data_IF_894683625649
#
_entry.id   IF_894683625649
#
_cell.length_a   1.000
_cell.length_b   1.000
_cell.length_c   1.000
_cell.angle_alpha   90.00
_cell.angle_beta   90.00
_cell.angle_gamma   90.00
#
_symmetry.space_group_name_H-M   'P 1'
#
loop_
_entity.id
_entity.type
_entity.pdbx_description
1 polymer ?
#
# COMPACT_ATOMS: atom_id res chain seq x y z
N UNK A 1 10.89 -19.48 -19.33
CA UNK A 1 9.66 -18.99 -18.46
C UNK A 1 10.05 -18.71 -17.48
N UNK A 2 9.74 -17.24 -16.91
CA UNK A 2 10.36 -16.68 -16.30
C UNK A 2 9.16 -16.91 -14.01
N UNK A 3 9.60 -17.78 -13.78
CA UNK A 3 8.94 -17.74 -12.11
C UNK A 3 9.30 -16.82 -11.25
N UNK A 4 8.65 -15.61 -11.03
CA UNK A 4 8.66 -15.05 -10.13
C UNK A 4 8.99 -16.06 -8.61
N UNK A 5 9.99 -15.24 -7.42
CA UNK A 5 9.69 -16.23 -6.12
C UNK A 5 8.66 -15.59 -5.61
N UNK A 6 7.94 -16.09 -4.39
CA UNK A 6 7.14 -15.51 -3.84
C UNK A 6 6.54 -14.15 -2.88
N UNK A 7 5.92 -13.09 -3.68
CA UNK A 7 5.67 -12.08 -3.11
C UNK A 7 5.24 -11.66 -1.30
N UNK A 8 6.51 -11.04 -0.55
CA UNK A 8 5.92 -11.32 0.62
C UNK A 8 6.50 -10.37 1.72
N UNK A 9 6.00 -10.05 2.43
CA UNK A 9 5.81 -8.94 3.38
C UNK A 9 6.64 -10.10 5.05
N UNK A 10 7.70 -8.52 5.19
CA UNK A 10 8.64 -8.57 6.12
C UNK A 10 8.86 -7.03 6.44
N UNK A 11 8.71 -7.80 8.32
CA UNK A 11 9.01 -6.47 9.56
C UNK A 11 10.00 -5.85 8.92
N UNK A 12 10.91 -4.71 9.27
CA UNK A 12 11.56 -3.87 8.68
C UNK A 12 11.69 -2.55 9.91
N UNK A 13 13.05 -2.20 10.19
CA UNK A 13 12.84 -0.65 11.15
C UNK A 13 13.11 -0.05 10.16
N UNK A 14 12.90 1.65 10.37
CA UNK A 14 12.68 2.74 9.51
C UNK A 14 12.78 4.07 10.50
N UNK A 15 13.40 4.95 9.99
CA UNK A 15 13.33 6.51 10.85
C UNK A 15 12.29 7.37 9.65
N UNK A 16 11.49 7.84 10.17
CA UNK A 16 10.68 8.83 9.57
C UNK A 16 10.54 9.85 10.66
N UNK A 17 10.93 11.15 9.85
CA UNK A 17 11.29 12.40 10.55
C UNK A 17 11.78 12.44 11.68
N UNK A 18 12.89 11.69 11.80
CA UNK A 18 13.76 11.54 13.05
C UNK A 18 13.21 10.35 13.81
N UNK A 19 12.05 9.68 13.47
CA UNK A 19 11.50 9.06 14.44
C UNK A 19 11.41 7.22 14.06
N UNK A 20 12.38 6.41 14.68
CA UNK A 20 12.52 5.23 14.57
C UNK A 20 10.97 4.56 14.77
N UNK A 21 10.43 3.71 13.97
CA UNK A 21 9.32 3.19 13.85
C UNK A 21 9.24 1.48 12.79
N UNK A 22 8.74 0.71 13.22
CA UNK A 22 8.40 -0.38 12.39
C UNK A 22 7.19 -0.82 11.17
N UNK A 23 7.89 -1.27 10.31
CA UNK A 23 6.80 -1.09 8.60
C UNK A 23 7.17 -2.53 8.10
N UNK A 24 5.99 -2.50 7.07
CA UNK A 24 5.95 -3.39 6.37
C UNK A 24 6.50 -3.56 4.91
N UNK A 25 7.99 -4.41 4.70
CA UNK A 25 8.55 -4.43 3.10
C UNK A 25 7.70 -5.42 2.72
N UNK A 26 6.90 -4.94 1.52
CA UNK A 26 6.85 -5.74 0.32
C UNK A 26 7.99 -5.94 -0.46
N UNK A 27 7.88 -7.58 -0.87
CA UNK A 27 9.00 -7.86 -2.10
C UNK A 27 8.46 -8.85 -3.14
N UNK A 28 8.67 -8.13 -4.34
CA UNK A 28 8.52 -9.42 -5.25
C UNK A 28 9.85 -9.45 -5.89
N UNK A 29 10.16 -10.80 -6.11
CA UNK A 29 11.11 -11.01 -7.09
C UNK A 29 11.39 -11.73 -8.24
N UNK A 30 12.20 -11.20 -9.03
CA UNK A 30 12.07 -12.05 -10.82
C UNK A 30 13.54 -12.88 -10.74
N UNK A 31 13.53 -13.90 -10.23
CA UNK A 31 14.40 -15.36 -10.02
C UNK A 31 15.36 -15.20 -11.27
N UNK A 32 15.00 -15.32 -12.53
CA UNK A 32 15.53 -14.97 -13.57
C UNK A 32 17.06 -14.09 -13.70
N UNK A 33 16.41 -13.30 -13.99
CA UNK A 33 17.00 -11.62 -13.61
C UNK A 33 17.60 -11.25 -12.23
N UNK A 34 17.48 -12.07 -11.39
CA UNK A 34 17.87 -11.54 -9.95
C UNK A 34 16.92 -10.09 -9.52
N UNK A 35 16.38 -9.73 -10.35
CA UNK A 35 15.68 -8.08 -9.94
C UNK A 35 14.59 -8.09 -8.88
N UNK A 36 14.32 -7.25 -8.01
CA UNK A 36 13.26 -7.19 -6.95
C UNK A 36 12.38 -6.10 -7.11
N UNK A 37 11.12 -5.67 -6.82
CA UNK A 37 10.62 -4.42 -6.45
C UNK A 37 10.40 -4.70 -4.84
N UNK A 38 10.04 -3.36 -4.08
CA UNK A 38 10.84 -3.26 -3.07
C UNK A 38 9.26 -1.80 -2.77
N UNK A 39 8.60 -2.23 -1.47
CA UNK A 39 7.82 -0.95 -1.35
C UNK A 39 7.15 -1.11 0.26
N UNK A 40 7.19 -0.03 0.50
CA UNK A 40 6.90 -0.36 2.40
C UNK A 40 5.43 -0.04 2.68
N UNK A 41 5.33 -0.38 3.36
CA UNK A 41 3.69 0.04 3.94
C UNK A 41 3.59 -0.16 6.12
N UNK A 42 3.09 0.76 5.80
CA UNK A 42 2.54 0.88 7.59
C UNK A 42 1.80 -0.29 8.49
N UNK A 43 1.40 -0.93 7.23
CA UNK A 43 0.42 -1.88 7.51
C UNK A 43 0.55 -3.31 6.84
N UNK A 44 0.28 -4.37 6.92
CA UNK A 44 0.41 -5.53 6.31
C UNK A 44 -1.37 -6.29 6.10
N UNK A 45 -1.82 -5.25 5.10
CA UNK A 45 -3.60 -5.84 4.97
C UNK A 45 -3.32 -6.01 3.63
N UNK A 46 -4.97 -6.67 3.04
CA UNK A 46 -5.63 -7.10 1.67
C UNK A 46 -5.08 -5.71 0.78
N UNK A 47 -5.03 -4.89 1.46
CA UNK A 47 -5.08 -3.20 0.54
C UNK A 47 -3.48 -3.16 0.23
N UNK A 48 -2.42 -2.99 0.78
CA UNK A 48 -0.97 -3.13 1.13
C UNK A 48 -0.55 -4.48 -0.17
N UNK A 49 -1.19 -5.56 0.06
CA UNK A 49 -0.76 -6.63 -0.78
C UNK A 49 -1.32 -6.42 -2.32
N UNK A 50 -2.69 -5.98 -2.41
CA UNK A 50 -2.95 -5.77 -3.60
C UNK A 50 -2.24 -4.71 -4.65
N UNK A 51 -1.97 -3.34 -3.46
CA UNK A 51 -1.23 -2.24 -4.39
C UNK A 51 0.42 -2.30 -4.58
N UNK A 52 0.53 -3.85 -3.56
CA UNK A 52 2.28 -3.98 -3.98
C UNK A 52 2.30 -4.83 -5.25
N UNK A 53 1.60 -5.39 -5.77
CA UNK A 53 1.38 -6.07 -6.85
C UNK A 53 1.70 -5.22 -7.95
N UNK A 54 0.22 -3.99 -7.91
CA UNK A 54 0.32 -3.16 -8.56
C UNK A 54 1.10 -2.15 -8.76
N UNK A 55 2.03 -2.14 -8.21
CA UNK A 55 3.01 -1.29 -8.01
C UNK A 55 4.13 -1.55 -8.77
N UNK A 56 4.46 -3.17 -8.52
CA UNK A 56 5.42 -3.92 -8.48
C UNK A 56 5.33 -4.09 -10.51
N UNK A 57 3.65 -4.59 -11.18
CA UNK A 57 3.98 -4.81 -12.21
C UNK A 57 4.35 -3.41 -13.06
N UNK A 58 3.78 -2.14 -12.78
CA UNK A 58 4.14 -1.31 -13.28
C UNK A 58 5.37 -0.91 -12.98
N UNK A 59 6.38 -1.06 -12.17
CA UNK A 59 7.73 -1.13 -12.46
C UNK A 59 8.59 -1.53 -12.88
N UNK A 60 8.26 -3.02 -13.34
CA UNK A 60 8.51 -3.78 -14.10
C UNK A 60 8.33 -3.79 -15.42
N UNK A 61 7.13 -3.23 -15.90
CA UNK A 61 6.80 -3.00 -16.93
C UNK A 61 6.15 -3.74 -17.60
N UNK A 62 5.74 -4.47 -16.54
CA UNK A 62 4.32 -5.62 -17.09
C UNK A 62 4.29 -7.30 -16.16
N UNK A 63 3.65 -7.98 -16.46
CA UNK A 63 3.03 -8.61 -15.31
C UNK A 63 3.60 -9.81 -15.76
N UNK A 64 4.65 -10.45 -14.77
CA UNK A 64 5.06 -12.16 -14.57
C UNK A 64 3.88 -13.04 -15.07
N UNK A 65 4.03 -14.03 -15.72
CA UNK A 65 3.16 -15.10 -16.18
C UNK A 65 2.68 -15.57 -15.31
N UNK A 66 3.52 -16.35 -14.29
CA UNK A 66 3.18 -17.07 -13.08
C UNK A 66 4.07 -16.16 -11.59
N UNK A 67 3.25 -15.93 -10.64
CA UNK A 67 3.80 -15.74 -9.54
C UNK A 67 3.52 -16.65 -8.27
N UNK A 68 4.45 -17.24 -7.98
CA UNK A 68 4.51 -18.05 -6.72
C UNK A 68 4.30 -17.66 -5.09
N UNK A 69 3.84 -17.73 -4.34
CA UNK A 69 3.21 -17.40 -3.08
C UNK A 69 3.30 -18.98 -1.82
N UNK A 70 3.88 -17.80 -0.84
CA UNK A 70 4.11 -18.38 0.59
C UNK A 70 3.01 -18.47 1.20
N UNK A 71 1.93 -19.49 1.31
CA UNK A 71 1.03 -19.25 2.29
C UNK A 71 0.67 -18.06 3.29
N UNK A 72 0.22 -17.14 2.38
CA UNK A 72 -0.27 -15.89 2.55
C UNK A 72 -1.57 -15.90 2.93
N UNK A 73 -1.86 -15.71 4.42
CA UNK A 73 -3.11 -14.69 4.62
C UNK A 73 -4.11 -13.96 4.03
N UNK A 74 -3.59 -12.92 3.20
CA UNK A 74 -3.93 -12.17 2.60
C UNK A 74 -4.83 -12.19 1.60
N UNK A 75 -4.06 -13.37 0.83
CA UNK A 75 -4.58 -13.89 -0.49
C UNK A 75 -5.65 -14.83 -0.50
N UNK A 76 -5.24 -15.77 0.84
CA UNK A 76 -5.65 -16.95 1.54
C UNK A 76 -7.12 -16.35 2.14
N UNK A 77 -8.64 -16.54 1.92
CA UNK A 77 -9.53 -16.58 2.91
C UNK A 77 -9.42 -17.76 3.81
N UNK A 78 -10.75 -18.37 3.97
CA UNK A 78 -11.20 -19.73 5.05
C UNK A 78 -10.22 -20.83 4.24
N UNK A 79 -10.25 -21.75 4.79
CA UNK A 79 -9.53 -23.32 4.18
C UNK A 79 -10.87 -23.83 4.16
N UNK A 80 -11.48 -24.59 3.18
CA UNK A 80 -12.49 -25.63 3.04
C UNK A 80 -12.73 -26.64 2.31
N UNK A 81 -12.46 -27.45 2.97
CA UNK A 81 -12.31 -28.64 2.40
C UNK A 81 -10.71 -29.41 2.17
N UNK A 82 -9.93 -28.64 2.59
CA UNK A 82 -8.60 -28.86 2.41
C UNK A 82 -8.23 -27.86 1.24
N UNK A 83 -9.01 -27.34 0.75
CA UNK A 83 -8.94 -26.21 -0.69
C UNK A 83 -8.39 -24.74 0.08
N UNK A 84 -7.41 -23.94 -0.46
CA UNK A 84 -7.36 -23.01 -0.20
C UNK A 84 -8.58 -21.95 -0.90
N UNK A 85 -9.25 -21.35 -0.61
CA UNK A 85 -10.41 -20.12 -0.93
C UNK A 85 -9.25 -18.86 -1.13
N UNK A 86 -9.46 -18.65 -2.25
CA UNK A 86 -8.82 -17.30 -2.45
C UNK A 86 -10.09 -15.78 -2.29
N UNK A 87 -9.43 -15.02 -1.56
CA UNK A 87 -10.47 -14.06 -1.68
C UNK A 87 -10.74 -13.30 -2.54
N UNK A 88 -11.72 -13.21 -2.72
CA UNK A 88 -12.87 -12.38 -4.12
C UNK A 88 -11.70 -10.95 -4.82
N UNK A 89 -11.18 -10.14 -3.89
CA UNK A 89 -10.48 -9.32 -4.17
C UNK A 89 -9.25 -9.38 -4.70
N UNK A 90 -8.36 -10.95 -4.62
CA UNK A 90 -7.03 -11.54 -5.16
C UNK A 90 -7.37 -11.99 -6.60
N UNK A 91 -8.76 -12.80 -6.15
CA UNK A 91 -9.10 -13.74 -7.56
C UNK A 91 -9.09 -12.18 -8.25
N UNK A 92 -9.79 -10.79 -8.06
CA UNK A 92 -10.06 -10.01 -9.55
C UNK A 92 -8.51 -9.20 -9.60
N UNK A 93 -7.48 -9.41 -9.23
CA UNK A 93 -6.36 -8.53 -9.26
C UNK A 93 -6.14 -10.17 -10.28
N UNK A 94 -6.36 -11.19 -10.22
CA UNK A 94 -5.52 -12.52 -10.98
C UNK A 94 -6.34 -12.14 -12.29
N UNK A 95 -7.73 -12.05 -11.89
CA UNK A 95 -8.49 -11.90 -13.60
C UNK A 95 -8.18 -10.47 -13.89
N UNK A 96 -7.87 -9.73 -13.62
CA UNK A 96 -7.24 -8.23 -14.01
C UNK A 96 -5.90 -8.31 -14.92
N UNK A 97 -5.28 -8.89 -13.59
CA UNK A 97 -3.89 -9.21 -14.64
C UNK A 97 -3.33 -10.06 -15.67
N UNK A 98 -4.56 -10.86 -15.19
CA UNK A 98 -4.25 -12.82 -16.25
C UNK A 98 -3.19 -13.28 -15.66
N UNK A 99 -2.48 -13.20 -14.26
CA UNK A 99 -1.05 -13.93 -14.01
C UNK A 99 -1.56 -15.38 -13.34
N UNK A 100 -0.81 -16.45 -13.13
CA UNK A 100 -1.41 -18.00 -12.78
C UNK A 100 -0.64 -17.82 -11.22
N UNK A 101 -1.82 -17.68 -10.02
CA UNK A 101 -1.32 -17.78 -8.87
C UNK A 101 -0.55 -19.24 -8.40
N UNK A 102 0.55 -19.69 -8.17
CA UNK A 102 0.84 -20.82 -8.23
C UNK A 102 1.17 -20.44 -6.37
N UNK A 103 0.59 -22.03 -5.06
CA UNK A 103 1.32 -21.29 -3.90
C UNK A 103 1.95 -22.34 -3.37
N UNK A 104 2.86 -22.48 -2.79
CA UNK A 104 3.94 -23.81 -2.33
C UNK A 104 3.13 -24.16 -1.76
N UNK A 105 3.94 -25.69 -1.30
CA UNK A 105 3.43 -26.63 -0.87
C UNK A 105 3.98 -26.97 0.53
N UNK A 106 2.96 -27.18 1.81
CA UNK A 106 3.91 -27.27 3.02
C UNK A 106 4.59 -28.47 2.81
N UNK A 107 6.08 -28.03 3.22
CA UNK A 107 6.98 -29.26 3.21
C UNK A 107 8.38 -29.26 2.33
N UNK A 108 7.73 -28.36 1.15
CA UNK A 108 8.68 -28.55 -0.24
C UNK A 108 9.56 -26.79 -0.13
N UNK A 109 11.34 -27.19 0.72
CA UNK A 109 11.54 -26.18 1.67
C UNK A 109 12.50 -25.60 0.35
N UNK A 110 12.69 -25.96 -0.70
CA UNK A 110 13.91 -25.29 -1.96
C UNK A 110 13.28 -23.89 -2.64
N UNK A 111 11.57 -23.92 -2.89
CA UNK A 111 11.27 -22.64 -3.12
C UNK A 111 11.53 -21.25 -1.60
N UNK A 112 10.92 -21.92 -0.76
CA UNK A 112 11.34 -20.79 0.21
C UNK A 112 12.02 -20.51 0.97
N UNK A 113 13.62 -21.28 0.35
CA UNK A 113 14.34 -20.40 1.40
C UNK A 113 15.26 -19.43 0.24
N UNK A 114 14.65 -19.35 -1.08
CA UNK A 114 14.82 -18.47 -1.94
C UNK A 114 14.92 -16.80 -1.64
N UNK A 115 12.99 -16.84 -1.12
CA UNK A 115 12.57 -15.49 -0.81
C UNK A 115 13.17 -15.22 0.31
N UNK A 116 13.51 -15.86 1.49
CA UNK A 116 13.38 -15.37 2.70
C UNK A 116 15.00 -14.83 2.59
N UNK A 117 15.49 -15.61 1.90
CA UNK A 117 17.06 -15.44 1.78
C UNK A 117 17.44 -14.22 0.89
N UNK A 118 16.76 -14.07 0.28
CA UNK A 118 16.75 -12.95 -0.69
C UNK A 118 15.76 -11.42 0.12
N UNK A 119 14.91 -11.88 1.00
CA UNK A 119 14.24 -10.66 1.70
C UNK A 119 15.59 -10.09 3.11
N UNK A 120 16.45 -11.31 3.36
CA UNK A 120 17.29 -11.17 4.21
C UNK A 120 18.36 -10.15 3.26
N UNK A 121 18.72 -10.60 2.21
CA UNK A 121 20.08 -10.11 1.36
C UNK A 121 19.81 -8.58 1.16
N UNK A 122 18.89 -8.49 0.93
CA UNK A 122 17.98 -6.71 0.78
C UNK A 122 17.88 -6.25 1.82
N UNK A 123 17.67 -6.67 2.93
CA UNK A 123 17.28 -5.54 4.21
C UNK A 123 19.44 -5.60 4.78
N UNK A 124 20.28 -6.44 4.70
CA UNK A 124 21.33 -6.42 4.71
C UNK A 124 22.34 -5.21 3.84
N UNK A 125 21.74 -5.67 2.54
CA UNK A 125 22.10 -4.57 1.37
C UNK A 125 21.57 -3.34 1.31
N UNK A 126 20.73 -2.93 1.10
CA UNK A 126 19.70 -1.69 0.71
C UNK A 126 19.19 -1.42 1.94
N UNK A 127 19.26 -1.49 3.09
CA UNK A 127 18.65 -0.86 4.56
C UNK A 127 19.31 -1.29 5.66
N UNK A 128 20.94 -1.93 5.59
CA UNK A 128 21.58 -0.89 6.75
C UNK A 128 22.59 -0.12 6.04
N UNK A 129 22.95 1.28 6.86
CA UNK A 129 22.35 1.76 7.94
C UNK A 129 20.73 1.55 8.05
N UNK A 130 20.06 2.01 8.39
CA UNK A 130 18.55 1.54 8.73
C UNK A 130 17.87 3.36 8.06
N UNK A 131 17.06 2.52 7.11
CA UNK A 131 16.73 3.82 5.69
C UNK A 131 16.30 5.02 6.53
N UNK A 132 16.22 6.26 6.30
CA UNK A 132 15.59 7.63 6.58
C UNK A 132 15.24 8.59 5.80
N UNK A 133 14.18 9.31 6.10
CA UNK A 133 13.73 10.17 5.31
C UNK A 133 12.39 10.73 5.88
N UNK A 134 11.88 12.00 5.03
CA UNK A 134 11.13 12.46 5.33
C UNK A 134 9.23 11.96 5.71
N UNK A 135 9.23 11.17 4.74
CA UNK A 135 8.00 10.04 4.66
C UNK A 135 8.81 8.75 4.24
N UNK A 136 7.55 8.05 4.83
CA UNK A 136 7.64 6.58 4.16
C UNK A 136 7.92 6.29 2.40
N UNK A 137 7.02 6.90 2.16
CA UNK A 137 7.00 7.10 0.61
C UNK A 137 8.42 7.59 -0.26
N UNK A 138 9.24 8.43 0.45
CA UNK A 138 10.57 8.87 0.24
C UNK A 138 11.66 7.85 0.54
N UNK A 139 11.20 7.13 2.10
CA UNK A 139 12.17 6.00 2.37
C UNK A 139 12.11 5.03 1.27
N UNK A 140 11.01 4.22 1.14
CA UNK A 140 10.81 3.68 0.07
C UNK A 140 11.14 3.51 -1.85
N UNK A 141 10.89 4.89 -1.77
CA UNK A 141 11.72 5.22 -3.14
C UNK A 141 13.06 5.14 -3.05
N UNK A 142 13.69 5.96 -2.44
CA UNK A 142 15.35 5.85 -1.74
C UNK A 142 15.44 3.73 -2.05
N UNK A 143 15.03 3.10 -0.81
CA UNK A 143 15.42 2.08 -0.91
C UNK A 143 15.23 1.19 -2.44
N UNK A 144 14.11 1.99 -3.12
CA UNK A 144 13.59 0.64 -4.39
C UNK A 144 14.87 1.18 -5.37
N UNK A 145 15.55 2.39 -5.15
CA UNK A 145 16.24 3.19 -6.07
C UNK A 145 17.61 2.28 -6.38
N UNK A 146 18.13 2.46 -4.81
CA UNK A 146 19.55 1.30 -4.43
C UNK A 146 18.96 0.07 -4.92
N UNK A 147 17.67 -0.80 -4.81
CA UNK A 147 18.03 -2.23 -4.95
C UNK A 147 17.95 -2.04 -6.89
N UNK A 148 17.41 -0.84 -7.18
CA UNK A 148 17.34 -0.56 -8.87
C UNK A 148 18.84 -0.85 -9.01
N UNK A 149 20.02 0.03 -8.54
CA UNK A 149 20.88 0.13 -8.92
C UNK A 149 22.11 -0.97 -8.99
N UNK A 150 21.71 -1.77 -8.02
CA UNK A 150 22.26 -3.10 -7.48
C UNK A 150 22.63 -4.01 -8.96
N UNK A 151 21.27 -3.95 -9.89
CA UNK A 151 20.71 -5.34 -10.73
C UNK A 151 20.90 -4.25 -11.91
N UNK A 152 21.48 -3.15 -12.21
CA UNK A 152 21.65 -3.05 -14.13
C UNK A 152 20.84 -3.31 -14.82
N UNK A 153 20.45 -3.21 -15.99
CA UNK A 153 19.93 -3.54 -16.96
C UNK A 153 20.53 -4.38 -18.24
N UNK A 154 21.14 -5.82 -17.18
CA UNK A 154 21.66 -7.26 -17.99
C UNK A 154 20.76 -7.40 -18.85
N UNK A 155 21.58 -8.70 -19.48
CA UNK A 155 20.58 -9.26 -20.98
C UNK A 155 19.64 -10.03 -20.62
N UNK A 156 19.65 -10.75 -18.90
CA UNK A 156 18.60 -11.29 -18.72
C UNK A 156 17.77 -10.63 -18.05
N UNK A 157 17.68 -9.63 -17.50
CA UNK A 157 16.68 -8.72 -17.87
C UNK A 157 15.70 -8.28 -18.77
N UNK A 158 16.55 -8.30 -19.85
CA UNK A 158 15.67 -8.02 -21.23
C UNK A 158 15.57 -8.77 -21.60
N UNK A 159 16.02 -10.04 -21.20
CA UNK A 159 15.02 -11.05 -22.05
C UNK A 159 13.88 -11.26 -20.61
N UNK A 160 13.65 -11.49 -19.79
CA UNK A 160 12.82 -11.58 -18.94
C UNK A 160 12.01 -10.22 -19.13
N UNK A 161 11.85 -9.20 -18.79
CA UNK A 161 11.13 -8.31 -19.73
C UNK A 161 10.45 -8.62 -20.66
N UNK A 162 11.15 -8.85 -22.16
CA UNK A 162 10.16 -9.36 -22.80
C UNK A 162 9.23 -10.35 -22.90
N UNK A 163 9.94 -11.17 -22.03
CA UNK A 163 8.70 -12.59 -21.65
C UNK A 163 7.33 -12.13 -20.61
N UNK A 164 7.30 -10.77 -20.25
CA UNK A 164 6.35 -10.56 -19.69
C UNK A 164 5.08 -9.96 -20.16
N UNK A 165 3.81 -9.94 -19.78
CA UNK A 165 2.47 -9.65 -20.41
C UNK A 165 2.18 -8.33 -20.26
N UNK A 166 1.80 -7.66 -21.07
CA UNK A 166 1.29 -6.26 -21.28
C UNK A 166 0.66 -5.85 -20.22
N UNK A 167 0.52 -4.25 -19.65
CA UNK A 167 0.12 -3.79 -18.85
C UNK A 167 -1.77 -3.81 -19.54
N UNK A 168 -2.67 -3.88 -18.01
CA UNK A 168 -3.74 -3.55 -19.05
C UNK A 168 -3.83 -1.96 -18.91
N UNK A 169 -4.86 -1.44 -19.93
CA UNK A 169 -5.04 -0.32 -20.28
C UNK A 169 -4.84 0.82 -19.10
N UNK A 170 -5.36 0.10 -17.81
CA UNK A 170 -6.16 0.61 -16.81
C UNK A 170 -5.48 -0.26 -15.56
N UNK A 171 -5.22 0.73 -14.10
CA UNK A 171 -4.19 -0.31 -13.46
C UNK A 171 -5.48 -0.52 -12.47
N UNK A 172 -5.54 -1.90 -11.62
CA UNK A 172 -6.69 -2.65 -10.61
C UNK A 172 -6.70 -1.54 -9.43
N UNK A 173 -8.04 -1.48 -9.17
CA UNK A 173 -8.33 -0.81 -7.89
C UNK A 173 -8.03 -1.63 -6.82
N UNK A 174 -7.04 -1.13 -6.42
CA UNK A 174 -6.20 -1.80 -4.95
C UNK A 174 -7.16 -1.13 -3.22
N UNK A 175 -7.96 0.12 -3.66
CA UNK A 175 -8.37 1.00 -2.82
C UNK A 175 -9.54 -0.08 -2.12
N UNK A 176 -10.11 -0.39 -0.81
CA UNK A 176 -11.08 -0.63 -0.62
C UNK A 176 -12.34 0.34 -0.27
N UNK A 177 -13.29 0.21 -1.06
CA UNK A 177 -14.43 1.18 -0.53
C UNK A 177 -14.93 0.67 0.91
N UNK A 178 -15.95 1.09 1.51
CA UNK A 178 -16.24 1.66 2.60
C UNK A 178 -17.41 2.83 2.37
N UNK A 179 -18.59 2.47 2.86
CA UNK A 179 -20.02 3.19 3.40
C UNK A 179 -20.07 3.76 4.70
N UNK A 180 -19.46 4.94 5.28
CA UNK A 180 -19.21 5.65 6.66
C UNK A 180 -20.52 6.98 7.06
N UNK A 181 -20.92 6.68 7.90
CA UNK A 181 -21.61 7.72 8.11
C UNK A 181 -20.90 9.17 8.63
N UNK A 182 -21.19 10.53 8.03
CA UNK A 182 -20.36 11.89 8.62
C UNK A 182 -21.15 11.32 10.92
N UNK A 183 -20.55 11.55 11.12
CA UNK A 183 -21.29 12.38 12.59
C UNK A 183 -21.71 14.09 12.33
N UNK A 184 -22.01 14.66 13.56
CA UNK A 184 -23.02 15.85 13.64
C UNK A 184 -21.42 16.26 14.66
N UNK A 185 -20.48 16.03 14.25
CA UNK A 185 -19.17 17.24 14.56
C UNK A 185 -17.82 17.13 13.51
N UNK A 186 -19.23 16.80 12.11
CA UNK A 186 -18.54 16.37 10.69
C UNK A 186 -16.97 15.78 10.64
N UNK A 187 -17.05 14.14 11.35
CA UNK A 187 -15.80 13.40 11.58
C UNK A 187 -16.55 11.99 10.93
N UNK A 188 -15.09 11.46 10.64
CA UNK A 188 -15.89 10.03 10.12
C UNK A 188 -15.01 8.72 11.02
N UNK A 189 -15.50 7.69 11.55
CA UNK A 189 -14.61 7.01 12.44
C UNK A 189 -14.27 5.83 11.16
N UNK A 190 -12.96 5.84 10.92
CA UNK A 190 -12.51 4.60 9.68
C UNK A 190 -11.01 3.69 10.32
N UNK A 191 -10.73 2.47 10.38
CA UNK A 191 -9.94 2.28 10.77
C UNK A 191 -9.24 2.59 11.85
N UNK A 192 -10.51 2.54 13.24
CA UNK A 192 -9.72 3.10 14.58
C UNK A 192 -8.96 4.35 14.91
N UNK A 193 -9.20 5.61 13.43
CA UNK A 193 -8.83 6.77 13.37
C UNK A 193 -10.33 7.72 12.90
N UNK A 194 -9.96 8.89 13.58
CA UNK A 194 -10.77 10.06 13.21
C UNK A 194 -10.45 10.90 12.43
N UNK A 195 -11.18 11.35 11.58
CA UNK A 195 -10.93 11.87 10.02
C UNK A 195 -11.99 13.58 10.18
N UNK A 196 -11.38 14.33 10.05
CA UNK A 196 -12.65 15.74 9.87
C UNK A 196 -12.96 15.82 8.27
N UNK A 197 -14.31 15.85 7.49
CA UNK A 197 -14.45 15.84 6.42
C UNK A 197 -15.29 17.27 6.97
N UNK A 198 -15.82 18.07 5.55
CA UNK A 198 -16.48 18.84 5.17
C UNK A 198 -17.54 19.07 6.10
N UNK A 199 -17.53 20.41 6.81
CA UNK A 199 -19.20 20.13 7.96
C UNK A 199 -20.82 20.22 7.24
N UNK A 200 -20.81 20.58 5.80
CA UNK A 200 -21.85 20.45 4.66
C UNK A 200 -22.22 18.78 4.78
N UNK A 201 -21.39 17.86 4.87
CA UNK A 201 -21.79 16.39 5.00
C UNK A 201 -21.97 15.81 6.07
N UNK A 202 -22.36 16.66 7.15
CA UNK A 202 -22.72 16.02 8.66
C UNK A 202 -23.83 15.40 8.60
N UNK A 203 -24.05 14.50 8.76
CA UNK A 203 -24.97 13.46 9.20
C UNK A 203 -25.43 12.39 7.66
N UNK A 204 -24.65 13.07 6.76
CA UNK A 204 -24.65 12.36 5.44
C UNK A 204 -24.17 10.84 5.32
N UNK A 205 -24.07 9.85 4.54
CA UNK A 205 -23.40 8.85 3.73
C UNK A 205 -22.89 9.02 3.27
N UNK A 206 -21.58 8.75 3.45
CA UNK A 206 -20.58 9.11 2.17
C UNK A 206 -19.36 8.20 2.05
N UNK A 207 -18.61 7.55 0.56
CA UNK A 207 -18.29 6.69 0.26
C UNK A 207 -16.94 6.96 0.87
N UNK A 208 -15.90 6.54 1.32
CA UNK A 208 -14.26 5.88 1.68
C UNK A 208 -13.45 5.06 1.12
N UNK A 209 -13.04 5.43 0.06
CA UNK A 209 -12.28 5.16 -1.30
C UNK A 209 -10.46 4.54 0.25
N UNK A 210 -10.19 3.87 0.66
CA UNK A 210 -9.40 3.35 1.46
C UNK A 210 -8.33 2.58 0.72
N UNK A 211 -6.75 3.78 0.45
CA UNK A 211 -6.02 3.13 0.01
C UNK A 211 -5.00 2.65 1.12
N UNK A 212 -3.20 2.80 0.62
CA UNK A 212 -2.70 2.06 1.17
C UNK A 212 -2.65 2.71 2.46
N UNK A 213 -2.14 4.41 2.36
CA UNK A 213 -1.69 5.41 2.53
C UNK A 213 -2.52 6.59 2.41
N UNK A 214 -3.48 6.39 1.84
CA UNK A 214 -4.59 8.09 1.38
C UNK A 214 -5.97 7.37 1.74
N UNK A 215 -6.78 8.31 1.76
CA UNK A 215 -8.42 8.10 2.02
C UNK A 215 -9.17 9.38 0.91
N UNK A 216 -9.83 8.68 0.32
CA UNK A 216 -10.35 9.58 -0.66
C UNK A 216 -12.05 9.22 0.07
N UNK A 217 -12.73 10.61 0.48
CA UNK A 217 -14.49 10.40 0.93
C UNK A 217 -14.64 11.42 -0.41
N UNK A 218 -15.52 10.80 -0.72
CA UNK A 218 -16.85 11.19 -1.96
C UNK A 218 -18.22 11.21 -1.03
N UNK A 219 -18.52 12.40 -1.39
CA UNK A 219 -19.53 12.92 -0.99
C UNK A 219 -20.57 13.30 -2.52
N UNK A 220 -21.82 13.04 -2.98
CA UNK A 220 -22.28 13.88 -4.03
C UNK A 220 -21.19 13.37 -5.45
N UNK A 221 -20.91 14.85 -5.55
CA UNK A 221 -20.20 15.50 -6.72
C UNK A 221 -18.53 15.50 -6.27
N UNK A 222 -18.49 15.52 -4.41
CA UNK A 222 -17.41 16.48 -3.85
C UNK A 222 -16.58 15.28 -3.29
N UNK A 223 -15.27 15.87 -3.52
CA UNK A 223 -14.27 14.70 -3.13
C UNK A 223 -12.87 15.43 -2.22
N UNK A 224 -12.89 14.68 -1.51
CA UNK A 224 -11.98 14.68 -0.15
C UNK A 224 -10.96 14.19 -0.18
N UNK A 225 -9.17 14.42 -0.29
CA UNK A 225 -8.47 13.37 -0.49
C UNK A 225 -7.61 13.66 1.21
N UNK A 226 -7.19 12.51 1.96
CA UNK A 226 -6.41 12.98 3.33
C UNK A 226 -5.21 11.84 3.22
N UNK A 227 -4.63 11.80 4.23
CA UNK A 227 -3.37 10.54 4.69
C UNK A 227 -3.87 9.65 5.41
N UNK A 228 -3.49 8.75 5.28
CA UNK A 228 -4.17 7.49 5.86
C UNK A 228 -3.53 7.75 7.56
N UNK A 229 -4.09 8.03 8.21
CA UNK A 229 -3.67 8.08 10.12
C UNK A 229 -3.66 6.75 10.96
N UNK A 230 -2.57 6.28 11.88
CA UNK A 230 -2.59 5.32 12.28
C UNK A 230 -3.96 5.29 13.47
N UNK A 231 -4.09 4.01 13.83
CA UNK A 231 -5.47 3.86 14.92
C UNK A 231 -5.42 4.24 16.12
N UNK A 232 -6.07 4.95 16.76
CA UNK A 232 -6.31 6.16 17.90
C UNK A 232 -5.98 7.69 17.50
N UNK A 233 -5.18 8.04 16.36
CA UNK A 233 -4.91 9.68 16.22
C UNK A 233 -6.26 10.13 15.28
N UNK A 234 -6.11 11.12 14.99
CA UNK A 234 -7.47 12.25 14.77
C UNK A 234 -5.88 13.16 13.52
N UNK A 235 -7.01 13.27 12.55
CA UNK A 235 -6.67 14.27 11.19
C UNK A 235 -8.08 15.05 11.07
N UNK A 236 -7.97 16.64 12.22
CA UNK A 236 -8.57 17.27 12.08
C UNK A 236 -8.22 18.32 11.15
N UNK A 237 -8.66 18.99 9.85
CA UNK A 237 -8.89 20.40 9.45
C UNK A 237 -9.54 21.45 10.12
N UNK A 238 -9.45 22.42 10.46
CA UNK A 238 -10.37 23.54 10.35
C UNK A 238 -10.82 24.05 9.52
N UNK A 239 -10.32 24.54 8.36
CA UNK A 239 -10.46 24.55 6.65
C UNK A 239 -11.80 23.93 6.68
N UNK A 240 -12.38 22.23 6.93
CA UNK A 240 -13.51 22.00 6.87
C UNK A 240 -14.83 22.45 7.80
N UNK A 241 -14.38 23.45 8.59
CA UNK A 241 -15.55 23.88 9.47
C UNK A 241 -15.41 25.79 9.46
N UNK A 242 -14.96 26.37 8.30
CA UNK A 242 -15.03 27.39 8.13
C UNK A 242 -16.10 28.18 7.44
N UNK A 243 -17.24 27.56 7.20
CA UNK A 243 -18.38 28.35 7.59
C UNK A 243 -19.29 28.46 8.71
N UNK A 244 -19.10 27.28 9.73
CA UNK A 244 -19.09 27.26 11.25
C UNK A 244 -18.64 28.71 11.83
N UNK A 245 -17.17 28.16 11.08
CA UNK A 245 -16.36 29.24 11.91
C UNK A 245 -16.53 30.77 11.92
N UNK A 246 -16.76 31.08 10.79
CA UNK A 246 -17.07 32.54 10.17
C UNK A 246 -18.34 32.96 11.06
N UNK A 247 -19.11 32.20 11.40
CA UNK A 247 -20.45 32.87 12.10
C UNK A 247 -19.90 32.95 13.84
N UNK A 248 -18.84 32.78 13.92
CA UNK A 248 -18.56 32.98 15.99
C UNK A 248 -16.55 33.23 15.72
N UNK A 249 -16.87 34.60 15.72
CA UNK A 249 -15.62 35.47 15.26
C UNK A 249 -14.94 34.85 16.30
N UNK A 250 -15.10 34.40 17.78
CA UNK A 250 -14.38 34.12 18.93
C UNK A 250 -14.11 32.98 18.75
N UNK A 251 -14.56 32.12 17.96
CA UNK A 251 -13.60 30.54 17.57
C UNK A 251 -12.80 30.90 16.74
N UNK A 252 -12.93 31.41 15.67
CA UNK A 252 -11.80 31.79 14.47
C UNK A 252 -10.72 32.44 15.44
N UNK A 253 -10.88 33.23 16.26
CA UNK A 253 -9.45 33.60 16.99
C UNK A 253 -8.74 32.62 17.84
N UNK A 254 -9.48 31.23 18.04
CA UNK A 254 -8.79 30.66 18.95
C UNK A 254 -8.23 29.52 18.48
N UNK A 255 -8.23 29.37 16.67
CA UNK A 255 -7.76 28.13 15.73
C UNK A 255 -7.18 28.92 14.25
N UNK A 256 -7.26 30.01 14.77
CA UNK A 256 -6.49 31.10 13.77
C UNK A 256 -5.10 30.68 13.36
N UNK A 257 -4.28 29.92 14.54
CA UNK A 257 -2.76 29.77 14.29
C UNK A 257 -3.13 28.31 13.29
N UNK A 258 -3.79 27.57 13.48
CA UNK A 258 -3.99 26.30 13.19
C UNK A 258 -4.66 26.40 11.67
N UNK A 259 -5.67 27.18 11.78
CA UNK A 259 -6.37 27.30 10.16
C UNK A 259 -5.13 28.56 9.49
N UNK A 260 -4.38 28.95 10.14
CA UNK A 260 -3.49 29.76 8.92
C UNK A 260 -2.43 28.65 8.55
N UNK A 261 -1.67 27.75 8.71
CA UNK A 261 -0.76 26.93 9.11
C UNK A 261 -1.25 25.72 7.79
N UNK A 262 -2.83 25.37 7.86
CA UNK A 262 -3.77 24.81 6.95
C UNK A 262 -4.06 25.91 5.18
N UNK A 263 -3.62 26.98 5.67
CA UNK A 263 -4.13 27.84 4.22
C UNK A 263 -2.83 28.36 3.68
N UNK A 264 -1.54 28.51 4.54
CA UNK A 264 -0.33 28.59 4.14
C UNK A 264 0.41 27.67 3.50
#
# INVERSE_FOLDING_TARGET
MARSAPPGFFEVTVEEDGLAHRVWKFLLHMPYSGRSFVWLYDRCDQVAFLDGHVRAFVHFGGVPLRLVYDNLSAAVGRRVGGERQLTARFQALVSHYLFEPCFARPGEGHDKGSVESRGKGIRLAHMSPVPQGRSLDEIARCVLASVDAAHGNGARWQEEQAALRELPPTAFEARRLRIVRVSRQATVQLGGATYSVPSRWKSLQVHALVGAREITFTCRSEEYRCDLVRPGQRLVRYAHYFEELSRKPQAVRQVAPELLAELG
#
